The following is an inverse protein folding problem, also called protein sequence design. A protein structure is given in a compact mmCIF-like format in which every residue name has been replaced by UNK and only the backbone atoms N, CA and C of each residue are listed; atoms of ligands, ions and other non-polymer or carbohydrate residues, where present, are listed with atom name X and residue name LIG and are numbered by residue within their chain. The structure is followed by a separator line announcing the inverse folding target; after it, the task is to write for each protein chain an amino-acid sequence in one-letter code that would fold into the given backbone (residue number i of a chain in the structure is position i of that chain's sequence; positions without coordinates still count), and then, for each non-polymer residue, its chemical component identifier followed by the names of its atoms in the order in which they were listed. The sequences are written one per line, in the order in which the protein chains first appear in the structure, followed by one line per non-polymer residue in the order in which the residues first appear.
data_IF_779517899114
#
_entry.id   IF_779517899114
#
_cell.length_a   1.000
_cell.length_b   1.000
_cell.length_c   1.000
_cell.angle_alpha   90.00
_cell.angle_beta   90.00
_cell.angle_gamma   90.00
#
_symmetry.space_group_name_H-M   'P 1'
#
loop_
_entity.id
_entity.type
_entity.pdbx_description
1 polymer ?
#
# COMPACT_ATOMS: atom_id res chain seq x y z
N UNK A 1 17.76 20.35 -23.07
CA UNK A 1 18.18 19.68 -21.68
C UNK A 1 16.21 18.84 -21.57
N UNK A 2 16.01 17.71 -21.97
CA UNK A 2 15.12 16.98 -22.28
C UNK A 2 14.93 15.70 -20.91
N UNK A 3 15.04 16.00 -19.48
CA UNK A 3 15.28 14.86 -18.59
C UNK A 3 13.70 14.11 -18.49
N UNK A 4 13.88 13.08 -19.20
CA UNK A 4 12.71 12.03 -18.92
C UNK A 4 12.25 12.46 -18.06
N UNK A 5 11.06 12.44 -17.99
CA UNK A 5 10.25 12.16 -16.98
C UNK A 5 10.51 10.56 -16.13
N UNK A 6 10.49 10.71 -15.21
CA UNK A 6 11.23 9.17 -14.73
C UNK A 6 10.06 8.00 -15.09
N UNK A 7 10.72 7.10 -15.82
CA UNK A 7 9.19 6.04 -16.44
C UNK A 7 9.66 5.23 -15.76
N UNK A 8 10.64 5.09 -14.75
CA UNK A 8 11.29 3.74 -14.26
C UNK A 8 11.19 4.29 -12.70
N UNK A 9 10.16 3.54 -11.72
CA UNK A 9 9.89 3.88 -10.23
C UNK A 9 9.12 2.74 -9.87
N UNK A 10 9.34 2.11 -8.90
CA UNK A 10 9.15 1.29 -7.86
C UNK A 10 7.75 2.31 -7.07
N UNK A 11 6.62 1.71 -6.63
CA UNK A 11 5.29 1.70 -6.08
C UNK A 11 5.78 2.16 -4.50
N UNK A 12 5.38 3.32 -3.59
CA UNK A 12 5.90 3.39 -2.37
C UNK A 12 4.87 2.54 -1.55
N UNK A 13 5.02 1.55 -0.10
CA UNK A 13 4.49 0.59 0.07
C UNK A 13 3.42 1.66 0.55
N UNK A 14 1.89 1.04 1.40
CA UNK A 14 1.05 2.10 1.93
C UNK A 14 1.43 2.06 3.93
N UNK A 15 1.48 2.83 4.37
CA UNK A 15 1.60 2.68 5.92
C UNK A 15 0.73 2.21 6.39
N UNK A 16 1.05 1.34 7.81
CA UNK A 16 0.02 0.51 8.34
C UNK A 16 -0.95 1.47 9.60
N UNK A 17 -1.80 0.89 9.67
CA UNK A 17 -3.44 1.37 10.56
C UNK A 17 -2.22 1.57 11.75
N UNK A 18 -2.99 2.47 12.26
CA UNK A 18 -2.48 2.66 13.94
C UNK A 18 -3.70 1.80 15.05
N UNK A 19 -2.82 0.94 16.08
CA UNK A 19 -3.55 0.63 16.65
C UNK A 19 -4.20 1.51 18.16
N UNK A 20 -4.95 1.22 18.85
CA UNK A 20 -6.42 1.82 19.73
C UNK A 20 -6.58 1.00 20.80
N UNK A 21 -6.63 1.82 21.87
CA UNK A 21 -7.33 0.55 23.15
C UNK A 21 -8.85 1.19 23.58
N UNK A 22 -8.63 2.49 22.69
CA UNK A 22 -10.42 2.73 22.62
C UNK A 22 -11.33 2.20 21.81
N UNK A 23 -10.94 3.10 20.49
CA UNK A 23 -11.82 2.63 19.29
C UNK A 23 -11.71 1.67 18.42
N UNK A 24 -11.77 1.63 17.28
CA UNK A 24 -11.30 0.83 15.90
C UNK A 24 -10.34 1.05 15.52
N UNK A 25 -9.41 0.07 15.05
CA UNK A 25 -8.09 0.28 14.64
C UNK A 25 -7.80 1.13 13.53
N UNK A 26 -6.91 1.48 13.12
CA UNK A 26 -6.69 2.06 11.71
C UNK A 26 -6.51 1.08 10.93
N UNK A 27 -6.88 1.64 9.89
CA UNK A 27 -6.81 0.77 8.17
C UNK A 27 -5.67 1.25 7.72
N UNK A 28 -5.34 0.04 7.05
CA UNK A 28 -3.94 0.47 6.71
C UNK A 28 -3.94 1.45 5.24
N UNK A 29 -2.90 1.93 4.50
CA UNK A 29 -3.04 2.66 3.58
C UNK A 29 -2.60 1.99 2.22
N UNK A 30 -3.35 2.60 1.16
CA UNK A 30 -2.94 1.40 -0.02
C UNK A 30 -1.61 2.04 -0.62
N UNK A 31 -1.29 0.48 -1.11
CA UNK A 31 0.12 0.96 -1.38
C UNK A 31 0.31 1.68 -2.84
N UNK A 32 1.75 2.67 -3.55
CA UNK A 32 1.67 3.08 -4.33
C UNK A 32 1.44 2.65 -6.05
N UNK A 33 0.95 3.43 -6.97
CA UNK A 33 1.58 2.70 -8.16
C UNK A 33 2.57 2.76 -9.09
N UNK A 34 3.66 1.72 -9.38
CA UNK A 34 4.27 2.11 -10.41
C UNK A 34 3.94 2.60 -11.90
N UNK A 35 4.84 3.42 -12.60
CA UNK A 35 4.48 3.77 -13.85
C UNK A 35 4.73 3.26 -14.99
N UNK A 36 5.22 2.82 -16.23
CA UNK A 36 5.95 2.21 -17.19
C UNK A 36 6.61 1.28 -16.94
N UNK A 37 7.87 1.07 -16.04
CA UNK A 37 8.61 -0.16 -15.33
C UNK A 37 8.64 0.15 -14.03
N UNK A 38 8.37 -1.00 -13.26
CA UNK A 38 8.52 -0.86 -11.04
C UNK A 38 7.20 -2.00 -10.55
N UNK A 39 7.27 -2.81 -10.00
CA UNK A 39 6.55 -3.06 -8.74
C UNK A 39 5.85 -2.10 -8.44
N UNK A 40 4.12 -2.52 -8.13
CA UNK A 40 3.44 -1.74 -7.02
C UNK A 40 3.74 -1.73 -6.01
N UNK A 41 3.41 -0.64 -5.31
CA UNK A 41 4.09 -1.21 -3.45
C UNK A 41 2.71 -2.09 -2.80
N UNK A 42 3.32 -2.68 -2.17
CA UNK A 42 2.50 -3.31 -1.36
C UNK A 42 1.28 -2.40 -0.16
N UNK A 43 0.08 -2.69 0.24
CA UNK A 43 -1.19 -2.48 1.18
C UNK A 43 0.31 -2.68 2.79
N UNK A 44 -1.00 -1.58 3.60
CA UNK A 44 -0.82 -1.73 5.03
C UNK A 44 -1.62 -2.10 5.24
N UNK A 45 -1.04 -2.81 6.41
CA UNK A 45 -1.52 -3.67 7.26
C UNK A 45 -2.80 -3.04 7.99
N UNK A 46 -4.51 -3.93 8.53
CA UNK A 46 -5.03 -3.05 9.43
C UNK A 46 -4.39 -2.94 10.94
N UNK A 47 -4.95 -2.34 11.71
CA UNK A 47 -4.66 -2.70 13.42
C UNK A 47 -5.80 -2.36 13.74
N UNK A 48 -5.67 -3.68 15.10
CA UNK A 48 -6.53 -4.31 16.15
C UNK A 48 -6.83 -2.62 17.02
N UNK A 49 -8.16 -2.51 16.79
CA UNK A 49 -8.83 -1.89 18.30
C UNK A 49 -10.12 -2.65 18.79
N UNK A 50 -9.79 -2.09 20.13
CA UNK A 50 -11.32 -2.89 20.95
C UNK A 50 -12.71 -2.72 20.34
N UNK A 51 -12.82 -1.76 19.55
CA UNK A 51 -14.02 -1.45 19.13
C UNK A 51 -14.30 -1.86 17.85
N UNK A 52 -13.19 -3.00 17.25
CA UNK A 52 -13.04 -3.64 15.94
C UNK A 52 -11.69 -3.40 15.62
N UNK A 53 -11.42 -4.13 14.26
CA UNK A 53 -10.38 -3.73 13.61
C UNK A 53 -10.73 -3.01 12.36
N UNK A 54 -9.64 -2.48 11.97
CA UNK A 54 -9.69 -1.39 10.68
C UNK A 54 -9.60 -2.43 9.34
N UNK A 55 -9.66 -1.81 7.92
CA UNK A 55 -9.43 -2.24 7.02
C UNK A 55 -8.25 -2.66 6.59
N UNK A 56 -7.90 -3.63 6.26
CA UNK A 56 -6.19 -3.67 5.37
C UNK A 56 -6.02 -2.68 3.64
N UNK A 57 -5.05 -2.10 3.49
CA UNK A 57 -4.37 -1.42 2.41
C UNK A 57 -5.10 -1.99 1.16
N UNK A 58 -5.18 -2.15 -0.11
CA UNK A 58 -5.19 -2.51 -1.37
C UNK A 58 -3.82 -2.37 -1.72
N UNK A 59 -2.90 -3.70 -2.22
CA UNK A 59 -1.65 -3.31 -3.42
C UNK A 59 -2.04 -2.51 -4.25
N UNK A 60 -0.72 -1.61 -4.63
CA UNK A 60 -0.76 -0.49 -6.07
C UNK A 60 -0.38 -1.79 -6.97
N UNK A 61 -0.73 -0.92 -8.11
CA UNK A 61 -0.29 -1.33 -9.74
C UNK A 61 1.06 -1.32 -10.03
N UNK A 62 1.26 -2.59 -10.53
CA UNK A 62 2.30 -2.97 -11.39
C UNK A 62 2.62 -1.45 -12.54
N UNK A 63 3.80 -1.55 -13.12
CA UNK A 63 4.35 -0.99 -14.24
C UNK A 63 3.63 -1.25 -15.59
N UNK A 64 3.37 -0.15 -16.74
CA UNK A 64 2.43 -1.25 -17.46
C UNK A 64 3.22 -1.74 -18.58
N UNK A 65 3.97 -2.14 -18.78
CA UNK A 65 5.14 -2.48 -19.30
C UNK A 65 5.60 -3.78 -18.85
N UNK A 66 6.26 -3.45 -17.29
CA UNK A 66 7.15 -4.23 -16.76
C UNK A 66 6.77 -4.06 -15.10
N UNK A 67 6.20 -4.75 -14.61
CA UNK A 67 6.30 -4.82 -12.83
C UNK A 67 4.54 -5.84 -12.95
N UNK A 68 4.91 -6.48 -11.44
CA UNK A 68 3.90 -7.02 -10.59
C UNK A 68 3.09 -5.77 -9.84
N UNK A 69 1.74 -6.34 -9.46
CA UNK A 69 1.04 -5.58 -8.46
C UNK A 69 1.31 -5.80 -7.13
N UNK A 70 1.40 -5.28 -6.01
CA UNK A 70 1.46 -5.40 -4.87
C UNK A 70 0.46 -6.06 -4.29
N UNK A 71 0.77 -6.77 -3.22
CA UNK A 71 0.33 -7.43 -2.51
C UNK A 71 -0.72 -6.60 -1.50
N UNK A 72 -2.32 -6.89 -1.45
CA UNK A 72 -3.27 -6.31 -0.09
C UNK A 72 -2.25 -6.57 1.63
N UNK A 73 -2.84 -5.38 2.14
CA UNK A 73 -1.89 -5.33 3.48
C UNK A 73 -2.66 -6.85 4.29
N UNK A 74 -2.72 -7.16 5.18
CA UNK A 74 -2.89 -7.99 6.59
C UNK A 74 -3.75 -7.65 7.38
N UNK A 75 -4.95 -8.48 7.75
CA UNK A 75 -5.32 -8.30 8.88
C UNK A 75 -4.19 -8.98 9.95
N UNK A 76 -4.70 -8.60 11.23
CA UNK A 76 -4.00 -8.71 12.64
C UNK A 76 -4.43 -9.88 13.16
N UNK A 77 -3.64 -11.03 13.42
CA UNK A 77 -3.75 -12.37 13.77
C UNK A 77 -4.03 -12.37 15.39
#
# INVERSE_FOLDING_TARGET
MGGKAGLVGEGGNGGDGGATIAGKGGSGGNGGNAWLTGQGGNGGNAAFGKAGTGSVGVGGAGGLLEGQNGENGLLPS
#
